data_IF_675658215586
#
_entry.id   IF_675658215586
#
_cell.length_a   1.000
_cell.length_b   1.000
_cell.length_c   1.000
_cell.angle_alpha   90.00
_cell.angle_beta   90.00
_cell.angle_gamma   90.00
#
_symmetry.space_group_name_H-M   'P 1'
#
loop_
_entity.id
_entity.type
_entity.pdbx_description
1 polymer ?
#
# COMPACT_ATOMS: atom_id res chain seq x y z
N UNK A 1 10.38 -15.15 -18.94
CA UNK A 1 11.09 -16.00 -18.31
C UNK A 1 10.38 -17.43 -18.79
N UNK A 2 8.90 -17.58 -18.56
CA UNK A 2 8.45 -19.13 -18.44
C UNK A 2 8.13 -19.23 -20.00
N UNK A 3 8.47 -19.91 -21.10
CA UNK A 3 7.64 -20.14 -21.98
C UNK A 3 7.57 -21.28 -22.22
N UNK A 4 7.07 -21.86 -23.16
CA UNK A 4 6.11 -24.02 -23.31
C UNK A 4 7.14 -24.43 -24.04
N UNK A 5 7.38 -25.21 -23.39
CA UNK A 5 8.28 -26.71 -23.78
C UNK A 5 10.24 -26.38 -23.36
N UNK A 6 10.08 -24.71 -22.21
CA UNK A 6 11.57 -24.70 -21.70
C UNK A 6 11.37 -25.45 -20.30
N UNK A 7 12.60 -26.04 -19.97
CA UNK A 7 12.61 -26.46 -18.43
C UNK A 7 12.67 -25.52 -17.57
N UNK A 8 12.60 -23.86 -17.26
CA UNK A 8 12.21 -23.20 -16.84
C UNK A 8 10.99 -22.91 -16.46
N UNK A 9 10.30 -22.81 -15.58
CA UNK A 9 8.83 -22.43 -15.07
C UNK A 9 8.43 -21.61 -14.03
N UNK A 10 7.16 -21.28 -13.14
CA UNK A 10 6.91 -20.52 -12.31
C UNK A 10 6.00 -20.93 -11.89
N UNK A 11 5.39 -20.33 -10.38
CA UNK A 11 4.17 -20.73 -9.76
C UNK A 11 3.30 -20.38 -10.64
N UNK A 12 3.55 -19.05 -10.66
CA UNK A 12 2.05 -18.29 -11.42
C UNK A 12 2.55 -18.21 -13.04
N UNK A 13 1.73 -18.77 -13.80
CA UNK A 13 2.08 -19.02 -15.45
C UNK A 13 1.32 -18.09 -16.11
N UNK A 14 0.07 -16.96 -15.30
CA UNK A 14 -0.29 -15.84 -15.48
C UNK A 14 0.01 -14.77 -15.23
N UNK A 15 -0.52 -13.75 -15.65
CA UNK A 15 -0.42 -12.40 -15.44
C UNK A 15 -1.37 -12.33 -13.92
N UNK A 16 -1.02 -11.68 -12.78
CA UNK A 16 0.37 -11.11 -12.75
C UNK A 16 1.43 -11.76 -11.85
N UNK A 17 1.49 -12.95 -12.42
CA UNK A 17 2.85 -13.83 -12.39
C UNK A 17 3.57 -13.94 -10.69
N UNK A 18 2.72 -13.62 -9.89
CA UNK A 18 3.55 -13.51 -8.38
C UNK A 18 1.98 -13.53 -7.96
N UNK A 19 2.36 -13.56 -6.02
CA UNK A 19 1.48 -13.68 -5.10
C UNK A 19 1.49 -12.40 -4.54
N UNK A 20 0.72 -11.44 -4.37
CA UNK A 20 0.72 -9.93 -3.57
C UNK A 20 1.51 -10.30 -2.42
N UNK A 21 2.50 -10.07 -1.88
CA UNK A 21 3.40 -10.01 -0.90
C UNK A 21 3.80 -8.70 0.03
N UNK A 22 3.71 -7.90 -0.43
CA UNK A 22 3.45 -6.24 -0.33
C UNK A 22 2.96 -5.45 -0.59
N UNK A 23 2.22 -4.34 0.19
CA UNK A 23 1.17 -3.21 0.14
C UNK A 23 2.07 -1.87 0.50
N UNK A 24 3.34 -1.34 -0.27
CA UNK A 24 3.63 0.16 -0.10
C UNK A 24 2.65 1.24 -0.46
N UNK A 25 2.41 1.72 0.99
CA UNK A 25 1.95 3.27 1.53
C UNK A 25 2.03 3.97 1.17
N UNK A 26 1.97 5.22 0.46
CA UNK A 26 1.99 7.01 0.92
C UNK A 26 1.50 6.67 2.31
N UNK A 27 2.27 7.46 3.05
CA UNK A 27 2.20 7.72 4.32
C UNK A 27 2.03 9.57 5.17
N UNK A 28 0.84 9.46 5.31
CA UNK A 28 1.15 11.17 5.78
C UNK A 28 1.17 11.42 7.15
N UNK A 29 2.18 13.15 7.29
CA UNK A 29 1.71 12.71 8.43
C UNK A 29 0.76 13.73 9.10
N UNK A 30 -0.08 13.55 9.79
CA UNK A 30 -1.35 13.84 10.24
C UNK A 30 -0.54 15.41 11.30
N UNK A 31 0.25 15.77 11.59
CA UNK A 31 0.02 16.62 12.62
C UNK A 31 1.04 18.18 11.12
N UNK A 32 1.07 17.30 9.98
CA UNK A 32 1.86 18.93 9.24
C UNK A 32 0.18 19.36 8.47
N UNK A 33 0.28 20.90 8.48
CA UNK A 33 -0.97 21.75 8.19
C UNK A 33 -0.95 21.52 6.75
N UNK A 34 -2.19 21.13 6.39
CA UNK A 34 -2.97 21.01 4.95
C UNK A 34 -2.94 19.14 4.72
N UNK A 35 -2.09 18.25 5.48
CA UNK A 35 -1.79 16.91 5.35
C UNK A 35 -2.99 16.10 6.37
N UNK A 36 -3.40 17.57 7.30
CA UNK A 36 -4.35 16.84 8.58
C UNK A 36 -5.75 17.15 7.94
N UNK A 37 -5.50 17.90 6.61
CA UNK A 37 -7.10 17.73 6.51
C UNK A 37 -7.61 16.25 5.02
N UNK A 38 -8.41 15.67 5.56
CA UNK A 38 -8.71 14.58 4.85
C UNK A 38 -9.26 14.54 3.16
N UNK A 39 -9.68 16.16 2.97
CA UNK A 39 -10.14 16.42 1.35
C UNK A 39 -8.67 16.83 0.31
N UNK A 40 -7.98 17.30 1.24
CA UNK A 40 -6.34 17.33 0.91
C UNK A 40 -5.76 15.74 0.58
N UNK A 41 -5.59 14.94 1.60
CA UNK A 41 -5.32 13.31 1.27
C UNK A 41 -5.89 13.26 0.03
N UNK A 42 -7.13 13.43 -0.28
CA UNK A 42 -7.89 12.34 -0.88
C UNK A 42 -8.15 13.49 -2.36
N UNK A 43 -7.38 14.47 -2.57
CA UNK A 43 -7.38 15.32 -3.81
C UNK A 43 -5.56 14.65 -3.97
N UNK A 44 -4.61 13.91 -3.13
CA UNK A 44 -3.68 13.72 -3.34
C UNK A 44 -3.61 12.08 -4.19
N UNK A 45 -4.47 11.50 -3.52
CA UNK A 45 -5.06 10.22 -3.79
C UNK A 45 -5.85 10.26 -5.65
N UNK A 46 -6.31 10.80 -5.92
CA UNK A 46 -6.46 11.12 -7.08
C UNK A 46 -5.75 11.54 -7.80
N UNK A 47 -4.68 12.31 -7.50
CA UNK A 47 -3.48 12.90 -8.08
C UNK A 47 -2.52 11.97 -8.92
N UNK A 48 -2.36 10.50 -8.15
CA UNK A 48 -1.73 9.58 -8.17
C UNK A 48 -1.97 8.83 -9.11
N UNK A 49 -0.40 9.11 -10.19
CA UNK A 49 -0.64 8.02 -11.57
C UNK A 49 0.08 6.44 -11.15
N UNK A 50 -1.36 5.67 -10.44
CA UNK A 50 -1.02 3.79 -10.41
C UNK A 50 -0.81 3.51 -11.42
N UNK A 51 -1.00 3.93 -12.71
CA UNK A 51 -1.02 3.04 -13.83
C UNK A 51 0.58 3.19 -14.01
N UNK A 52 0.95 4.20 -14.35
CA UNK A 52 2.45 4.59 -14.59
C UNK A 52 3.24 3.88 -13.50
N UNK A 53 3.41 3.84 -12.41
CA UNK A 53 3.92 3.28 -10.87
C UNK A 53 3.54 1.70 -11.27
N UNK A 54 3.03 1.19 -11.66
CA UNK A 54 3.01 -0.19 -12.67
C UNK A 54 3.89 -0.87 -13.72
N UNK A 55 3.69 0.45 -14.67
CA UNK A 55 4.25 0.21 -15.72
C UNK A 55 5.86 0.25 -15.15
N UNK A 56 6.08 1.56 -15.31
CA UNK A 56 7.56 2.10 -14.82
C UNK A 56 8.42 1.77 -13.52
N UNK A 57 7.65 1.78 -12.59
CA UNK A 57 8.38 1.63 -11.27
C UNK A 57 8.80 0.39 -10.97
N UNK A 58 7.88 -0.70 -11.75
CA UNK A 58 7.42 -2.43 -11.47
C UNK A 58 7.62 -2.98 -12.40
N UNK A 59 7.68 -2.79 -13.87
CA UNK A 59 7.96 -3.16 -15.06
C UNK A 59 6.77 -4.10 -15.64
N UNK A 60 5.56 -3.81 -14.89
CA UNK A 60 4.05 -4.55 -14.73
C UNK A 60 3.89 -5.83 -13.91
N UNK A 61 5.15 -6.23 -13.32
CA UNK A 61 4.88 -6.66 -11.98
C UNK A 61 4.17 -6.56 -10.90
N UNK A 62 3.82 -5.70 -11.05
CA UNK A 62 2.47 -4.94 -10.34
C UNK A 62 1.33 -4.51 -10.59
N UNK A 63 0.11 -4.50 -9.97
CA UNK A 63 -1.01 -4.28 -9.79
C UNK A 63 -1.11 -2.82 -9.43
N UNK A 64 -2.13 -1.74 -9.58
CA UNK A 64 -2.48 -0.53 -8.88
C UNK A 64 -3.05 -1.27 -7.78
N UNK A 65 -2.73 -0.50 -6.30
CA UNK A 65 -3.84 -1.10 -5.17
C UNK A 65 -4.96 0.26 -5.36
N UNK A 66 -6.14 -1.34 -5.15
CA UNK A 66 -7.71 -0.46 -4.81
C UNK A 66 -7.55 0.10 -3.31
N UNK A 67 -8.25 1.28 -3.16
CA UNK A 67 -8.78 2.22 -2.08
C UNK A 67 -9.26 1.23 -0.96
N UNK A 68 -8.43 0.16 -0.52
CA UNK A 68 -9.00 -0.41 0.49
C UNK A 68 -7.65 -0.96 1.09
N UNK A 69 -7.70 -1.03 2.66
CA UNK A 69 -6.87 -1.91 3.33
C UNK A 69 -6.87 -3.34 2.71
N UNK A 70 -8.26 -4.08 2.28
CA UNK A 70 -8.06 -5.45 2.00
C UNK A 70 -7.76 -5.88 0.71
N UNK A 71 -6.56 -6.57 0.77
CA UNK A 71 -6.74 -7.30 -0.68
C UNK A 71 -7.32 -8.02 -2.03
N UNK A 72 -8.14 -7.33 -2.91
CA UNK A 72 -9.17 -8.14 -3.46
C UNK A 72 -8.58 -9.27 -4.37
N UNK A 73 -7.47 -10.29 -3.66
CA UNK A 73 -7.32 -11.74 -4.34
C UNK A 73 -6.70 -12.52 -3.27
N UNK A 74 -6.94 -13.75 -3.24
CA UNK A 74 -6.30 -14.72 -2.05
C UNK A 74 -7.79 -14.75 -1.07
N UNK A 75 -6.97 -15.34 0.17
CA UNK A 75 -8.12 -15.49 1.22
C UNK A 75 -8.87 -14.25 1.54
N UNK A 76 -8.30 -12.99 1.40
CA UNK A 76 -9.10 -12.10 2.03
C UNK A 76 -10.08 -11.19 1.20
N UNK A 77 -10.00 -12.06 0.04
CA UNK A 77 -11.48 -11.54 -1.42
C UNK A 77 -12.70 -11.39 -0.67
N UNK A 78 -12.65 -12.48 0.14
CA UNK A 78 -13.92 -12.54 1.26
C UNK A 78 -14.71 -11.56 1.98
N UNK A 79 -13.41 -11.25 2.62
CA UNK A 79 -13.79 -9.48 3.02
C UNK A 79 -13.56 -7.95 2.56
N UNK A 80 -13.40 -8.22 0.81
CA UNK A 80 -13.46 -6.82 0.38
C UNK A 80 -14.83 -6.75 -0.11
N UNK A 81 -15.23 -5.11 -0.27
CA UNK A 81 -16.51 -4.88 -0.58
C UNK A 81 -15.90 -3.86 -1.71
N UNK A 82 -15.96 -4.46 -2.77
CA UNK A 82 -16.01 -3.42 -4.66
C UNK A 82 -16.61 -2.89 -4.54
N UNK A 83 -18.07 -3.13 -4.42
CA UNK A 83 -19.04 -2.34 -4.81
C UNK A 83 -18.35 -1.06 -3.54
N UNK A 84 -18.34 -0.93 -2.35
CA UNK A 84 -18.45 0.15 -1.37
C UNK A 84 -16.52 1.03 -2.27
N UNK A 85 -15.67 0.38 -2.58
CA UNK A 85 -14.45 0.84 -3.32
C UNK A 85 -14.65 1.47 -4.30
N UNK A 86 -15.37 1.13 -4.92
CA UNK A 86 -16.10 1.35 -6.30
C UNK A 86 -16.48 2.74 -6.13
N UNK A 87 -17.28 3.05 -5.19
CA UNK A 87 -18.63 4.34 -4.31
C UNK A 87 -17.65 5.27 -4.28
N UNK A 88 -17.16 4.73 -3.27
CA UNK A 88 -16.19 5.41 -2.24
C UNK A 88 -14.98 5.66 -2.44
N UNK A 89 -14.37 4.95 -2.97
CA UNK A 89 -12.70 5.35 -3.43
C UNK A 89 -11.99 5.89 -4.19
N UNK A 90 -10.94 5.74 -4.35
CA UNK A 90 -10.11 6.26 -5.66
C UNK A 90 -9.72 5.69 -6.43
N UNK A 91 -9.35 6.46 -7.49
CA UNK A 91 -8.19 6.11 -8.60
C UNK A 91 -7.54 7.71 -9.10
N UNK A 92 -6.48 6.80 -10.58
CA UNK A 92 -6.18 8.26 -10.69
C UNK A 92 -7.25 9.22 -11.42
N UNK A 93 -6.81 10.55 -11.37
CA UNK A 93 -8.07 10.71 -11.96
C UNK A 93 -8.05 12.62 -11.74
N UNK A 94 -6.76 13.02 -12.23
CA UNK A 94 -6.48 14.66 -11.95
C UNK A 94 -7.48 15.81 -12.17
N UNK A 95 -8.63 15.35 -12.63
CA UNK A 95 -9.59 16.40 -13.21
C UNK A 95 -10.54 16.26 -11.46
N UNK A 96 -11.10 15.26 -10.80
CA UNK A 96 -11.52 14.76 -9.77
C UNK A 96 -10.72 15.33 -8.60
N UNK A 97 -9.40 15.73 -8.55
CA UNK A 97 -8.86 16.50 -7.76
C UNK A 97 -8.40 17.99 -7.88
N UNK A 98 -8.53 18.70 -8.76
CA UNK A 98 -8.85 19.78 -9.27
C UNK A 98 -10.22 20.55 -8.54
N UNK A 99 -11.17 19.68 -8.91
CA UNK A 99 -12.49 19.71 -8.28
C UNK A 99 -12.65 20.14 -6.77
N UNK A 100 -12.16 18.89 -6.31
CA UNK A 100 -11.72 18.68 -4.60
C UNK A 100 -11.20 20.32 -4.22
N UNK A 101 -9.86 20.37 -4.73
CA UNK A 101 -9.49 21.65 -4.01
C UNK A 101 -9.97 23.20 -5.16
N UNK A 102 -10.58 22.75 -5.85
CA UNK A 102 -10.82 24.16 -6.19
C UNK A 102 -13.19 24.46 -5.34
N UNK A 103 -13.65 23.55 -5.78
CA UNK A 103 -15.08 23.73 -4.86
C UNK A 103 -15.03 22.75 -3.82
N UNK A 104 -14.28 22.02 -3.60
CA UNK A 104 -14.84 21.49 -1.84
C UNK A 104 -13.77 22.43 -0.81
N UNK A 105 -12.80 22.83 -1.28
CA UNK A 105 -12.18 23.31 -0.33
C UNK A 105 -11.45 24.67 -0.58
N UNK A 106 -12.04 25.61 -2.08
CA UNK A 106 -12.19 26.94 -2.04
C UNK A 106 -10.67 26.90 -2.32
N UNK A 107 -9.31 26.39 -2.67
CA UNK A 107 -8.24 26.85 -2.60
C UNK A 107 -7.93 27.49 -3.86
N UNK A 108 -7.25 28.51 -4.19
CA UNK A 108 -6.79 29.16 -4.93
C UNK A 108 -5.53 28.80 -5.21
N UNK A 109 -4.86 29.29 -6.44
CA UNK A 109 -3.51 28.64 -7.19
C UNK A 109 -2.55 29.74 -6.65
N UNK A 110 -1.52 29.77 -6.28
CA UNK A 110 -0.49 31.04 -6.27
C UNK A 110 0.21 31.05 -7.79
N UNK A 111 1.09 32.42 -7.91
CA UNK A 111 1.77 32.68 -9.00
C UNK A 111 2.86 31.10 -9.18
N UNK A 112 2.92 30.58 -8.29
CA UNK A 112 4.25 29.28 -8.62
C UNK A 112 3.57 28.28 -9.07
N UNK A 113 2.00 28.46 -9.26
CA UNK A 113 1.12 27.12 -9.37
C UNK A 113 0.80 26.03 -8.38
N UNK A 114 1.01 26.33 -6.73
CA UNK A 114 0.53 25.49 -5.74
C UNK A 114 -0.22 26.05 -5.64
N UNK A 115 -1.31 25.38 -4.86
CA UNK A 115 -2.43 25.66 -4.45
C UNK A 115 -2.55 25.93 -2.64
N UNK A 116 -3.23 26.97 -2.75
CA UNK A 116 -3.28 27.64 -1.32
C UNK A 116 -5.04 27.64 -0.39
N UNK A 117 -5.30 27.03 0.62
CA UNK A 117 -5.95 27.18 1.04
C UNK A 117 -6.47 28.30 1.93
N UNK A 118 -8.29 28.68 1.80
CA UNK A 118 -8.88 30.00 2.43
C UNK A 118 -7.80 31.09 3.65
N UNK A 119 -7.30 29.58 4.50
CA UNK A 119 -6.76 29.78 5.57
C UNK A 119 -5.22 30.31 5.18
N UNK A 120 -4.76 30.29 4.30
CA UNK A 120 -3.39 30.79 3.88
C UNK A 120 -2.40 29.33 3.72
N UNK A 121 -3.11 28.28 3.95
CA UNK A 121 -2.38 26.98 4.16
C UNK A 121 -2.07 27.26 2.75
N UNK A 122 -0.38 27.03 2.35
CA UNK A 122 0.61 26.31 1.15
C UNK A 122 -0.26 25.02 1.16
N UNK A 123 -0.66 24.18 -0.18
CA UNK A 123 -0.36 23.08 -0.25
C UNK A 123 0.99 22.30 -0.56
N UNK A 124 1.94 22.53 -0.17
CA UNK A 124 3.46 22.42 -1.14
C UNK A 124 4.17 22.55 -0.01
N UNK A 125 5.81 22.27 -0.21
CA UNK A 125 6.96 22.49 0.56
C UNK A 125 7.06 20.93 1.50
N UNK A 126 6.41 20.08 1.15
CA UNK A 126 6.48 18.99 1.65
C UNK A 126 7.31 17.79 1.01
N UNK A 127 8.07 16.96 1.75
CA UNK A 127 9.24 16.22 1.19
C UNK A 127 8.28 14.80 1.51
N UNK A 128 8.84 13.81 0.38
CA UNK A 128 8.28 12.55 0.45
C UNK A 128 9.58 12.04 0.70
N UNK A 129 9.63 11.35 1.58
CA UNK A 129 11.07 10.06 2.21
C UNK A 129 10.67 8.60 1.91
N UNK A 130 11.84 8.04 1.43
CA UNK A 130 12.01 6.47 0.99
C UNK A 130 13.48 6.34 1.20
N UNK A 131 13.83 5.00 1.79
CA UNK A 131 15.27 4.31 2.03
C UNK A 131 16.08 4.37 0.43
N UNK A 132 16.95 5.18 0.45
CA UNK A 132 17.86 5.18 -1.02
C UNK A 132 18.37 3.64 -1.23
N UNK A 133 18.27 3.67 -2.40
CA UNK A 133 18.79 2.28 -3.36
C UNK A 133 17.44 1.69 -3.35
N UNK A 134 16.19 1.88 -2.48
CA UNK A 134 15.37 0.91 -2.88
C UNK A 134 14.86 1.58 -4.16
N UNK A 135 15.18 1.26 -5.42
CA UNK A 135 14.34 1.98 -7.07
C UNK A 135 13.64 1.60 -7.31
N UNK A 136 12.82 0.74 -7.33
CA UNK A 136 11.34 0.71 -7.43
C UNK A 136 10.36 1.56 -6.32
N UNK A 137 10.84 1.64 -5.55
CA UNK A 137 10.13 2.68 -4.11
C UNK A 137 10.70 4.17 -4.88
N UNK A 138 12.23 4.10 -5.23
CA UNK A 138 12.60 6.19 -5.38
C UNK A 138 11.72 6.15 -6.53
N UNK A 139 11.65 5.43 -7.41
CA UNK A 139 11.12 5.90 -9.04
C UNK A 139 9.30 6.16 -8.59
N UNK A 140 8.81 5.23 -7.82
CA UNK A 140 7.63 5.58 -7.10
C UNK A 140 7.14 6.20 -6.93
N UNK A 141 8.14 6.91 -6.19
CA UNK A 141 8.11 8.47 -5.50
C UNK A 141 8.41 9.54 -6.40
N UNK A 142 9.10 9.22 -6.98
CA UNK A 142 9.34 10.38 -8.24
C UNK A 142 7.89 10.60 -8.77
N UNK A 143 7.27 9.30 -9.50
CA UNK A 143 6.25 9.54 -10.17
C UNK A 143 5.01 9.94 -9.53
N UNK A 144 4.88 9.93 -7.65
CA UNK A 144 4.23 10.29 -7.10
C UNK A 144 4.54 12.17 -7.05
N UNK A 145 5.12 12.43 -6.66
CA UNK A 145 5.66 13.67 -6.78
C UNK A 145 5.06 14.51 -8.26
N UNK A 146 6.11 13.75 -9.16
CA UNK A 146 5.20 14.58 -10.68
C UNK A 146 3.79 15.20 -10.73
N UNK A 147 3.05 13.57 -10.59
CA UNK A 147 2.29 13.73 -10.96
C UNK A 147 1.13 14.16 -10.16
N UNK A 148 1.49 14.63 -8.67
CA UNK A 148 0.84 15.56 -7.47
C UNK A 148 0.90 16.82 -7.85
N UNK A 149 2.61 17.52 -8.59
CA UNK A 149 2.91 18.61 -8.84
C UNK A 149 1.75 19.14 -10.05
N UNK A 150 1.91 18.13 -10.93
CA UNK A 150 0.59 18.96 -12.20
C UNK A 150 -0.50 19.18 -11.54
N UNK A 151 -1.48 18.88 -10.69
CA UNK A 151 -2.50 18.85 -9.94
C UNK A 151 -2.09 20.29 -9.61
N UNK A 152 -1.10 20.78 -8.78
CA UNK A 152 -0.84 22.17 -8.26
C UNK A 152 -0.67 21.84 -6.72
N UNK A 153 -0.17 20.76 -6.31
CA UNK A 153 0.07 20.69 -4.87
C UNK A 153 1.75 20.13 -4.90
N UNK A 154 2.94 20.57 -4.09
CA UNK A 154 3.98 20.34 -3.96
C UNK A 154 4.88 19.54 -3.00
N UNK A 155 5.17 18.38 -3.65
CA UNK A 155 5.70 17.67 -3.09
C UNK A 155 7.42 17.55 -3.80
N UNK A 156 8.36 17.44 -3.04
CA UNK A 156 9.90 16.86 -3.75
C UNK A 156 10.01 15.54 -2.90
N UNK A 157 11.13 15.03 -3.45
CA UNK A 157 12.07 13.55 -3.04
C UNK A 157 12.64 13.72 -2.29
N UNK A 158 13.11 12.65 -1.23
CA UNK A 158 14.17 12.52 -0.63
C UNK A 158 14.53 11.20 0.07
N UNK A 159 15.95 10.73 -0.33
CA UNK A 159 16.07 9.64 -0.21
C UNK A 159 17.18 9.27 0.75
N UNK A 160 17.17 9.34 2.05
CA UNK A 160 17.61 9.25 3.17
C UNK A 160 18.02 7.47 2.86
N UNK A 161 19.62 7.63 4.19
CA UNK A 161 19.97 5.91 3.82
C UNK A 161 18.75 5.43 5.36
N UNK A 162 18.45 3.79 4.75
CA UNK A 162 17.72 3.52 5.41
C UNK A 162 17.45 3.38 6.96
N UNK A 163 18.70 3.49 7.80
CA UNK A 163 18.40 3.13 9.54
C UNK A 163 17.70 5.34 9.82
N UNK A 164 18.20 5.85 8.64
CA UNK A 164 17.81 7.21 9.06
C UNK A 164 16.58 7.81 8.61
N UNK A 165 16.09 6.99 7.67
CA UNK A 165 14.30 6.99 6.89
C UNK A 165 13.55 6.13 7.95
N UNK A 166 13.87 4.92 8.60
CA UNK A 166 12.94 4.47 9.71
C UNK A 166 12.83 5.25 10.80
N UNK A 167 14.18 5.57 11.43
CA UNK A 167 14.12 6.38 12.71
C UNK A 167 13.24 8.11 12.25
N UNK A 168 13.22 8.70 11.13
CA UNK A 168 12.52 9.56 11.17
C UNK A 168 10.95 9.24 11.17
N UNK A 169 10.57 8.00 10.30
CA UNK A 169 8.94 7.67 10.17
C UNK A 169 8.88 7.05 11.84
N UNK A 170 9.53 6.44 11.86
CA UNK A 170 9.05 5.93 13.67
C UNK A 170 8.75 7.55 14.67
N UNK A 171 9.76 8.07 14.58
CA UNK A 171 9.46 9.36 15.24
C UNK A 171 8.23 10.34 15.13
N UNK A 172 7.79 10.21 13.55
CA UNK A 172 7.48 11.11 12.67
C UNK A 172 8.00 12.60 12.38
N UNK A 173 9.21 12.44 12.39
CA UNK A 173 9.31 13.66 11.94
C UNK A 173 10.27 13.31 10.12
N UNK A 174 8.85 13.37 9.17
CA UNK A 174 8.60 13.27 7.71
C UNK A 174 7.15 14.47 7.84
N UNK A 175 6.98 14.62 6.31
CA UNK A 175 5.98 15.46 6.00
C UNK A 175 4.76 14.19 5.59
N UNK A 176 5.91 13.38 4.07
CA UNK A 176 5.20 11.89 3.99
C UNK A 176 6.07 11.29 3.45
N UNK A 177 5.84 9.94 4.19
CA UNK A 177 6.69 9.01 3.90
C UNK A 177 6.41 7.44 3.05
N UNK A 178 6.81 6.77 2.14
CA UNK A 178 6.62 5.30 1.65
C UNK A 178 7.06 4.51 2.28
N UNK A 179 6.68 3.53 3.08
CA UNK A 179 6.66 2.58 3.60
C UNK A 179 5.95 0.96 3.23
N UNK A 180 5.90 0.19 3.76
CA UNK A 180 5.04 -1.01 3.80
C UNK A 180 4.87 -1.21 5.49
N UNK A 181 3.57 -1.23 5.81
CA UNK A 181 3.47 -2.07 7.38
C UNK A 181 3.66 -3.56 7.46
N UNK A 182 3.06 -4.37 8.25
CA UNK A 182 2.98 -5.77 7.68
C UNK A 182 2.54 -6.07 6.43
N UNK A 183 3.22 -7.03 5.89
CA UNK A 183 2.50 -7.50 4.40
C UNK A 183 1.33 -8.52 4.63
N UNK A 184 1.79 -8.74 3.25
CA UNK A 184 -0.24 -9.30 3.34
C UNK A 184 0.02 -11.11 4.06
N UNK A 185 -1.09 -10.99 4.94
CA UNK A 185 -1.09 -12.18 5.96
C UNK A 185 -2.45 -13.12 5.17
N UNK A 186 -1.93 -14.33 5.04
CA UNK A 186 -2.42 -15.18 4.85
C UNK A 186 -4.06 -15.52 5.29
N UNK A 187 -3.79 -14.91 7.18
CA UNK A 187 -5.28 -15.24 8.24
C UNK A 187 -6.11 -14.43 7.68
N UNK A 188 -5.82 -13.42 7.99
CA UNK A 188 -6.97 -12.12 7.43
C UNK A 188 -5.98 -10.55 7.20
N UNK A 189 -6.44 -9.20 7.32
CA UNK A 189 -6.20 -8.31 6.78
C UNK A 189 -5.73 -7.62 8.35
N UNK A 190 -6.12 -7.81 9.50
CA UNK A 190 -6.47 -7.31 10.68
C UNK A 190 -5.41 -6.20 10.85
N UNK A 191 -4.02 -7.23 10.59
CA UNK A 191 -2.33 -6.37 11.22
C UNK A 191 -2.54 -5.05 10.46
N UNK A 192 -3.00 -4.81 8.94
CA UNK A 192 -2.76 -4.37 8.13
C UNK A 192 -3.78 -3.07 8.71
N UNK A 193 -4.97 -2.84 9.16
CA UNK A 193 -5.61 -2.38 9.91
C UNK A 193 -5.50 -1.88 10.98
N UNK A 194 -4.70 -2.38 11.98
CA UNK A 194 -4.11 -2.12 12.98
C UNK A 194 -2.77 -1.38 12.87
N UNK A 195 -2.51 -2.00 11.93
CA UNK A 195 -0.81 -0.61 12.11
C UNK A 195 -1.39 0.59 11.24
N UNK A 196 -2.40 0.85 10.40
CA UNK A 196 -3.01 1.97 9.62
C UNK A 196 -3.39 3.18 10.82
N UNK A 197 -4.53 2.67 11.57
CA UNK A 197 -5.83 3.39 12.03
C UNK A 197 -5.45 2.76 13.98
N UNK A 198 -5.00 1.90 14.27
CA UNK A 198 -5.12 1.60 15.88
C UNK A 198 -4.12 2.48 16.74
N UNK A 199 -4.63 3.30 17.21
CA UNK A 199 -3.94 4.81 18.27
C UNK A 199 -3.94 3.71 19.07
N UNK A 200 -4.26 2.78 20.31
CA UNK A 200 -3.53 1.98 21.07
C UNK A 200 -2.16 1.62 21.71
N UNK A 201 -1.30 2.43 22.73
CA UNK A 201 -0.02 2.03 22.68
C UNK A 201 0.84 2.21 21.72
N UNK A 202 0.59 3.72 20.95
CA UNK A 202 1.24 4.52 19.82
C UNK A 202 1.60 5.52 20.54
N UNK A 203 3.07 5.76 20.30
CA UNK A 203 3.42 6.73 21.19
C UNK A 203 3.72 8.17 20.74
N UNK A 204 3.69 9.24 20.86
CA UNK A 204 3.46 10.45 20.45
C UNK A 204 4.68 10.86 19.53
N UNK A 205 4.59 12.06 18.92
CA UNK A 205 5.47 12.90 18.00
C UNK A 205 6.41 13.22 18.62
N UNK A 206 7.83 12.66 17.85
CA UNK A 206 9.17 12.90 18.96
C UNK A 206 9.53 11.76 19.62
N UNK A 207 8.84 10.51 19.75
CA UNK A 207 8.97 9.14 20.09
C UNK A 207 8.61 8.19 19.08
N UNK A 208 9.67 6.91 19.48
CA UNK A 208 9.32 6.01 18.04
C UNK A 208 7.99 5.15 18.46
N UNK A 209 6.93 5.09 17.54
CA UNK A 209 6.15 4.05 16.91
C UNK A 209 6.72 3.13 16.53
N UNK A 210 5.85 1.81 15.99
CA UNK A 210 5.86 0.72 15.44
C UNK A 210 5.10 0.41 14.63
N UNK A 211 3.88 0.91 14.85
CA UNK A 211 2.56 1.13 13.82
C UNK A 211 2.14 2.68 14.03
N UNK A 212 0.86 2.52 12.90
CA UNK A 212 0.39 3.98 12.88
C UNK A 212 0.94 4.98 12.72
N UNK A 213 2.36 5.00 11.81
CA UNK A 213 3.72 6.06 11.75
C UNK A 213 2.70 7.36 11.71
N UNK A 214 1.13 7.68 11.03
CA UNK A 214 0.95 8.85 11.03
C UNK A 214 -0.07 9.32 12.32
N UNK A 215 0.05 8.18 13.06
CA UNK A 215 -0.48 8.49 14.46
C UNK A 215 -2.36 9.48 14.29
N UNK A 216 -2.75 8.34 13.77
CA UNK A 216 -4.26 8.79 12.99
C UNK A 216 -4.82 8.34 14.80
N UNK A 217 -6.13 8.91 14.61
CA UNK A 217 -6.78 8.70 15.53
C UNK A 217 -8.12 8.55 15.75
N UNK A 218 -9.01 7.56 15.74
CA UNK A 218 -10.36 7.42 15.77
C UNK A 218 -10.89 6.38 16.79
N UNK A 219 -12.06 6.65 17.86
CA UNK A 219 -12.31 6.06 18.69
C UNK A 219 -13.35 5.18 18.59
N UNK A 220 -13.56 4.62 17.16
CA UNK A 220 -14.52 3.39 16.83
C UNK A 220 -13.10 2.26 16.70
N UNK A 221 -11.96 2.60 16.03
CA UNK A 221 -11.20 1.81 15.48
C UNK A 221 -10.82 0.21 16.23
N UNK A 222 -10.74 0.85 17.58
CA UNK A 222 -10.15 -0.38 18.61
C UNK A 222 -11.65 -1.00 18.53
N UNK A 223 -12.65 -0.95 19.21
CA UNK A 223 -13.39 -1.66 19.01
C UNK A 223 -13.95 -2.63 17.36
N UNK A 224 -14.06 -1.92 16.58
CA UNK A 224 -14.16 -2.70 14.94
C UNK A 224 -12.86 -4.02 14.65
N UNK A 225 -11.48 -3.58 15.43
CA UNK A 225 -10.67 -4.93 15.46
C UNK A 225 -10.49 -5.66 16.60
N UNK A 226 -11.14 -5.14 17.45
CA UNK A 226 -11.67 -6.61 18.78
C UNK A 226 -12.96 -6.70 18.22
N UNK A 227 -13.40 -6.73 17.67
CA UNK A 227 -15.04 -7.46 16.73
C UNK A 227 -14.19 -8.59 15.63
N UNK A 228 -13.26 -7.63 15.12
CA UNK A 228 -12.66 -8.52 13.89
C UNK A 228 -12.05 -10.11 14.80
N UNK A 229 -10.91 -9.43 15.46
CA UNK A 229 -10.31 -10.47 16.02
C UNK A 229 -11.07 -11.51 17.20
N UNK A 230 -11.86 -11.15 17.29
CA UNK A 230 -13.00 -11.78 18.20
C UNK A 230 -14.08 -12.78 17.35
N UNK A 231 -14.42 -12.59 15.95
CA UNK A 231 -15.38 -12.79 15.06
C UNK A 231 -14.97 -14.56 15.58
N UNK A 232 -16.70 -14.65 14.75
CA UNK A 232 -16.78 -16.20 15.11
C UNK A 232 -17.50 -17.02 13.64
N UNK A 233 -17.78 -15.94 13.05
CA UNK A 233 -17.99 -16.19 11.86
C UNK A 233 -17.20 -15.65 10.75
N UNK A 234 -16.96 -15.95 9.27
CA UNK A 234 -16.69 -15.13 8.48
C UNK A 234 -17.25 -13.64 7.87
N UNK A 235 -19.02 -13.94 8.44
CA UNK A 235 -19.88 -12.50 8.64
C UNK A 235 -19.34 -11.67 9.26
N UNK A 236 -19.32 -12.33 10.95
CA UNK A 236 -18.95 -11.10 11.37
C UNK A 236 -17.45 -10.46 11.61
N UNK A 237 -16.76 -11.26 10.80
CA UNK A 237 -14.98 -10.48 10.57
C UNK A 237 -15.56 -9.68 8.97
N UNK A 238 -16.18 -10.24 8.29
CA UNK A 238 -16.14 -9.22 7.15
C UNK A 238 -17.23 -8.02 7.13
N UNK A 239 -18.16 -8.06 8.54
CA UNK A 239 -19.29 -6.37 8.99
C UNK A 239 -17.93 -5.58 9.70
N UNK A 240 -16.93 -6.10 10.64
CA UNK A 240 -16.05 -5.36 11.46
C UNK A 240 -14.96 -4.97 10.41
N UNK A 241 -14.49 -5.49 9.39
CA UNK A 241 -13.70 -5.00 8.27
C UNK A 241 -14.09 -4.08 7.30
N UNK A 242 -15.72 -4.33 7.24
CA UNK A 242 -16.26 -3.10 6.51
C UNK A 242 -15.99 -1.78 7.06
N UNK A 243 -16.80 -2.14 8.32
CA UNK A 243 -16.73 -1.12 9.22
C UNK A 243 -15.21 -0.16 9.27
N UNK A 244 -14.22 -0.85 9.66
CA UNK A 244 -12.46 -0.18 9.44
C UNK A 244 -12.61 0.32 8.03
N UNK A 245 -12.51 -0.57 7.09
CA UNK A 245 -12.02 -0.05 6.02
C UNK A 245 -13.04 1.35 5.06
N UNK A 246 -14.24 1.49 5.67
CA UNK A 246 -15.13 2.45 5.87
C UNK A 246 -14.31 3.96 6.55
N UNK A 247 -14.09 3.76 7.38
CA UNK A 247 -12.94 4.55 8.10
C UNK A 247 -12.21 5.32 7.40
N UNK A 248 -11.82 4.04 7.01
CA UNK A 248 -10.08 3.98 6.31
C UNK A 248 -10.34 5.37 4.86
N UNK A 249 -11.49 4.94 4.24
CA UNK A 249 -11.87 5.54 2.85
C UNK A 249 -11.91 7.36 3.42
N UNK A 250 -13.09 7.08 4.39
CA UNK A 250 -13.61 8.28 4.77
C UNK A 250 -12.07 9.14 5.59
N UNK A 251 -11.20 8.84 6.22
CA UNK A 251 -9.87 10.19 6.62
C UNK A 251 -9.08 9.40 5.83
N UNK A 252 -8.46 8.45 5.26
CA UNK A 252 -7.32 8.07 4.07
C UNK A 252 -5.96 8.86 5.08
N UNK A 253 -5.68 8.11 6.28
CA UNK A 253 -4.64 8.41 6.56
C UNK A 253 -2.67 7.79 6.17
N UNK A 254 -3.50 7.14 4.88
CA UNK A 254 -2.18 6.01 4.18
C UNK A 254 -3.05 5.84 2.76
N UNK A 255 -2.44 5.95 1.83
CA UNK A 255 -2.67 5.67 0.42
C UNK A 255 -2.05 4.38 -0.39
N UNK A 256 -3.08 3.21 -0.58
CA UNK A 256 -1.69 2.07 -1.12
C UNK A 256 -1.51 2.37 -2.86
N UNK A 257 -0.32 2.07 -2.82
CA UNK A 257 -0.31 2.53 -4.58
C UNK A 257 -0.08 1.34 -5.26
N UNK A 258 0.50 0.28 -4.65
CA UNK A 258 0.70 -0.77 -5.53
C UNK A 258 0.41 -2.40 -4.88
N UNK A 259 0.10 -3.28 -5.44
CA UNK A 259 -0.08 -4.91 -4.82
C UNK A 259 1.93 -5.19 -5.49
N UNK A 260 2.29 -5.04 -4.48
CA UNK A 260 4.07 -5.30 -4.93
C UNK A 260 4.25 -6.93 -4.94
N UNK A 261 5.07 -7.25 -5.76
CA UNK A 261 5.40 -9.09 -5.31
C UNK A 261 6.74 -8.71 -4.44
N UNK A 262 6.35 -9.55 -3.64
CA UNK A 262 7.93 -9.57 -2.18
C UNK A 262 8.93 -10.62 -2.98
N UNK A 263 8.48 -11.70 -3.50
CA UNK A 263 9.89 -12.43 -4.32
C UNK A 263 9.16 -13.21 -6.06
N UNK A 264 9.49 -13.41 -6.75
CA UNK A 264 9.31 -14.27 -7.82
C UNK A 264 9.77 -16.06 -7.57
N UNK A 265 9.25 -16.42 -8.00
CA UNK A 265 9.08 -17.79 -7.74
C UNK A 265 9.57 -18.71 -8.64
N UNK A 266 11.35 -19.18 -9.05
CA UNK A 266 11.06 -19.66 -10.63
C UNK A 266 12.13 -21.07 -10.44
N UNK A 267 11.86 -22.06 -11.20
CA UNK A 267 12.35 -23.07 -11.03
C UNK A 267 13.03 -24.22 -11.95
N UNK A 268 14.15 -24.91 -12.22
CA UNK A 268 14.00 -25.15 -13.66
C UNK A 268 14.04 -26.94 -13.29
N UNK A 269 13.22 -27.40 -13.75
CA UNK A 269 12.78 -29.01 -14.19
C UNK A 269 13.70 -29.96 -14.86
N UNK A 270 14.91 -29.31 -15.00
CA UNK A 270 15.95 -30.27 -15.88
C UNK A 270 15.93 -31.16 -15.40
N UNK A 271 16.83 -31.04 -14.00
CA UNK A 271 17.05 -32.72 -12.92
C UNK A 271 16.15 -32.56 -12.02
N UNK A 272 14.92 -31.91 -11.88
CA UNK A 272 14.15 -32.18 -10.32
C UNK A 272 12.50 -31.86 -10.92
N UNK A 273 11.63 -32.14 -9.78
CA UNK A 273 10.47 -32.99 -10.85
C UNK A 273 9.28 -32.83 -9.07
N UNK A 274 8.49 -32.17 -9.47
CA UNK A 274 7.62 -31.95 -8.34
C UNK A 274 7.68 -30.87 -7.99
N UNK A 275 7.77 -29.51 -8.11
CA UNK A 275 8.06 -28.15 -7.67
C UNK A 275 6.46 -28.19 -7.62
N UNK A 276 5.82 -26.91 -6.39
CA UNK A 276 4.92 -26.43 -5.94
C UNK A 276 4.67 -25.53 -7.43
N UNK A 277 3.28 -25.55 -7.39
CA UNK A 277 2.71 -24.75 -8.87
C UNK A 277 1.44 -24.39 -8.18
N UNK A 278 0.94 -23.58 -8.73
CA UNK A 278 -0.95 -23.41 -8.53
C UNK A 278 -1.59 -24.71 -8.61
N UNK A 279 -1.47 -25.52 -9.86
CA UNK A 279 -2.38 -26.89 -9.77
C UNK A 279 -1.88 -28.10 -8.37
N UNK A 280 -0.99 -27.42 -7.45
CA UNK A 280 0.37 -28.30 -6.87
C UNK A 280 0.68 -27.44 -6.04
N UNK A 281 -0.07 -26.86 -4.84
CA UNK A 281 0.48 -25.65 -4.08
C UNK A 281 0.70 -25.88 -2.69
N UNK A 282 1.47 -27.15 -2.70
CA UNK A 282 1.88 -27.40 -1.58
C UNK A 282 2.63 -26.81 -0.73
N UNK A 283 3.34 -25.97 -1.64
CA UNK A 283 4.59 -25.02 -0.92
C UNK A 283 4.65 -23.41 -1.75
N UNK A 284 3.08 -22.48 -1.14
CA UNK A 284 2.72 -21.43 -2.18
C UNK A 284 4.14 -20.45 -2.27
N UNK A 285 4.74 -19.76 -2.69
CA UNK A 285 5.99 -18.88 -3.10
C UNK A 285 5.63 -17.77 -2.10
N UNK A 286 5.44 -17.97 -0.84
CA UNK A 286 4.74 -16.68 0.14
C UNK A 286 6.94 -16.77 0.84
N UNK A 287 7.04 -15.76 1.25
CA UNK A 287 7.96 -15.34 1.88
C UNK A 287 8.90 -16.15 3.12
N UNK A 288 10.17 -16.07 3.31
CA UNK A 288 10.88 -16.48 4.03
C UNK A 288 10.19 -17.73 5.21
N UNK A 289 10.41 -19.07 4.72
CA UNK A 289 9.85 -20.06 5.58
C UNK A 289 9.27 -21.04 4.79
N UNK A 290 7.82 -20.81 4.09
CA UNK A 290 7.06 -21.81 3.26
C UNK A 290 8.06 -22.40 2.49
N UNK A 291 8.71 -21.55 1.62
CA UNK A 291 9.71 -22.18 0.34
C UNK A 291 10.67 -23.56 0.68
N UNK A 292 10.37 -23.53 2.27
CA UNK A 292 11.33 -24.95 2.48
C UNK A 292 10.86 -26.46 2.69
N UNK A 293 9.43 -26.16 2.17
CA UNK A 293 8.47 -27.34 2.74
C UNK A 293 9.21 -28.13 0.82
N UNK A 294 8.88 -27.49 0.08
CA UNK A 294 9.06 -27.53 -1.26
C UNK A 294 10.31 -28.68 -1.14
N UNK A 295 11.69 -28.70 -0.68
CA UNK A 295 12.84 -29.29 -0.15
C UNK A 295 12.43 -30.90 0.12
N UNK A 296 11.56 -31.05 0.64
CA UNK A 296 10.79 -32.96 1.16
C UNK A 296 9.96 -33.15 0.32
N UNK A 297 9.52 -32.44 -0.92
CA UNK A 297 8.61 -33.17 -1.79
C UNK A 297 8.91 -33.13 -3.51
N UNK A 298 9.92 -32.28 -3.77
CA UNK A 298 10.91 -32.51 -5.08
C UNK A 298 11.38 -33.80 -5.22
N UNK A 299 11.51 -34.53 -6.39
CA UNK A 299 12.12 -35.82 -6.63
C UNK A 299 13.34 -35.81 -8.12
N UNK A 300 14.09 -36.70 -8.09
CA UNK A 300 15.23 -36.47 -9.34
C UNK A 300 14.48 -37.13 -10.16
N UNK A 301 14.63 -35.94 -11.19
CA UNK A 301 14.05 -36.94 -13.16
C UNK A 301 14.65 -38.27 -13.21
N UNK A 302 13.62 -38.99 -13.16
CA UNK A 302 14.08 -40.40 -13.83
C UNK A 302 14.49 -40.86 -12.77
N UNK A 303 13.92 -41.23 -10.99
CA UNK A 303 14.07 -41.70 -10.09
C UNK A 303 12.75 -42.06 -9.58
#
# INVERSE_FOLDING_TARGET
MWEAGKPVSTWSKKKPYHVPGNIPFLIFNLNKKGLDNPKVRLAIAYSIDYPNIATTAMSDYSEPANASLIVPSGYESKFYDSAAVQAEGWKFDPAKAKDILENDLKAKKGSDGIYELPDGTKLGGWKLITPTGWTDWNTACEIVAKSVKEVGIGISTEFPQAPTMISRMQNGDFDLCMYSYTGVSPASPWIRFRDALDDRGVADYGKSAFWNYNRFKNSEVAAHLDAAAGAKSDADAKAAYAALDKIYRENIPVVPLMYRPLSFYEFNASNWENFPTEENPYAPPMWSGAGINWLFKIKKVGT
#
